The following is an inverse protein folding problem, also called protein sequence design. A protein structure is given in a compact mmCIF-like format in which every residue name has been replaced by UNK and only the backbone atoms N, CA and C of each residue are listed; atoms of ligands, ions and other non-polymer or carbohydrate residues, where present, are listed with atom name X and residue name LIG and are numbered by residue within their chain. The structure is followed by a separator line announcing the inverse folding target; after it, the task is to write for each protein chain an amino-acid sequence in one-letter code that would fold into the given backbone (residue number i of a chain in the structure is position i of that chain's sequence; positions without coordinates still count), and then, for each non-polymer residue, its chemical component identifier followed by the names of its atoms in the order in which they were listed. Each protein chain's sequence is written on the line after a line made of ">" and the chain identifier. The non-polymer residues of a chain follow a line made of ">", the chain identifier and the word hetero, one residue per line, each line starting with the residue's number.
data_IF_786884100211
#
_entry.id   IF_786884100211
#
_cell.length_a   1.000
_cell.length_b   1.000
_cell.length_c   1.000
_cell.angle_alpha   90.00
_cell.angle_beta   90.00
_cell.angle_gamma   90.00
#
_symmetry.space_group_name_H-M   'P 1'
#
loop_
_entity.id
_entity.type
_entity.pdbx_description
1 polymer ?
#
# COMPACT_ATOMS: atom_id res chain seq x y z
N UNK A 1 -65.97 -14.63 22.12
CA UNK A 1 -64.86 -15.73 22.44
C UNK A 1 -63.90 -15.13 21.62
N UNK A 2 -63.18 -14.51 23.12
CA UNK A 2 -61.92 -13.95 22.88
C UNK A 2 -60.84 -14.92 23.22
N UNK A 3 -59.91 -15.01 22.16
CA UNK A 3 -58.74 -15.90 22.17
C UNK A 3 -57.66 -14.93 23.06
N UNK A 4 -57.59 -15.89 24.44
CA UNK A 4 -56.76 -15.56 25.08
C UNK A 4 -55.38 -16.45 24.62
N UNK A 5 -54.38 -15.41 23.40
CA UNK A 5 -53.19 -15.52 23.12
C UNK A 5 -52.77 -15.56 25.01
N UNK A 6 -51.82 -16.82 24.88
CA UNK A 6 -50.64 -16.98 25.75
C UNK A 6 -49.63 -16.25 26.10
N UNK A 7 -49.93 -15.04 27.05
CA UNK A 7 -48.43 -14.35 27.29
C UNK A 7 -47.29 -14.76 26.68
N UNK A 8 -47.02 -16.28 27.10
CA UNK A 8 -45.34 -16.51 26.45
C UNK A 8 -45.32 -17.01 25.55
N UNK A 9 -46.35 -17.11 24.31
CA UNK A 9 -45.95 -17.03 22.95
C UNK A 9 -46.02 -15.73 22.05
N UNK A 10 -46.59 -14.61 22.95
CA UNK A 10 -46.23 -13.03 22.33
C UNK A 10 -44.57 -13.10 23.01
N UNK A 11 -44.16 -13.64 23.72
CA UNK A 11 -43.16 -13.09 24.58
C UNK A 11 -42.32 -14.23 23.52
N UNK A 12 -42.28 -15.35 23.50
CA UNK A 12 -41.35 -16.04 22.25
C UNK A 12 -40.78 -15.46 21.25
N UNK A 13 -42.47 -15.01 20.72
CA UNK A 13 -42.01 -14.25 19.52
C UNK A 13 -41.81 -12.65 18.92
N UNK A 14 -41.97 -12.39 20.39
CA UNK A 14 -40.79 -11.07 20.30
C UNK A 14 -39.12 -11.23 20.76
N UNK A 15 -39.03 -12.24 21.14
CA UNK A 15 -37.63 -12.52 21.14
C UNK A 15 -37.13 -13.10 20.09
N UNK A 16 -37.71 -14.48 19.27
CA UNK A 16 -37.12 -14.50 17.46
C UNK A 16 -36.85 -13.34 16.65
N UNK A 17 -38.04 -12.69 16.88
CA UNK A 17 -38.01 -11.25 16.13
C UNK A 17 -36.71 -10.49 16.29
N UNK A 18 -36.56 -10.20 17.89
CA UNK A 18 -35.80 -9.19 18.16
C UNK A 18 -33.90 -10.27 17.95
N UNK A 19 -34.22 -11.35 17.99
CA UNK A 19 -33.05 -12.20 17.54
C UNK A 19 -32.40 -12.63 15.97
N UNK A 20 -33.76 -12.16 15.62
CA UNK A 20 -33.25 -12.21 13.75
C UNK A 20 -33.36 -10.93 13.47
N UNK A 21 -33.81 -9.32 14.33
CA UNK A 21 -33.09 -8.26 14.01
C UNK A 21 -31.34 -8.39 14.25
N UNK A 22 -31.04 -8.89 15.57
CA UNK A 22 -29.75 -9.07 16.14
C UNK A 22 -28.57 -9.88 15.28
N UNK A 23 -29.23 -10.87 14.42
CA UNK A 23 -28.21 -11.75 13.63
C UNK A 23 -28.31 -10.91 12.34
N UNK A 24 -29.23 -10.31 11.79
CA UNK A 24 -29.22 -9.22 10.60
C UNK A 24 -28.59 -8.44 10.64
N UNK A 25 -28.60 -7.36 11.47
CA UNK A 25 -27.34 -6.29 12.19
C UNK A 25 -26.03 -6.63 12.08
N UNK A 26 -26.05 -8.01 12.79
CA UNK A 26 -24.54 -8.26 12.85
C UNK A 26 -23.89 -8.79 11.79
N UNK A 27 -24.93 -9.41 10.46
CA UNK A 27 -24.73 -9.83 9.67
C UNK A 27 -24.31 -8.81 8.46
N UNK A 28 -25.05 -7.64 8.81
CA UNK A 28 -24.57 -6.37 7.73
C UNK A 28 -23.37 -5.81 8.19
N UNK A 29 -23.31 -5.79 9.57
CA UNK A 29 -21.80 -5.02 10.13
C UNK A 29 -20.53 -6.04 10.02
N UNK A 30 -20.66 -7.16 10.01
CA UNK A 30 -19.84 -8.27 9.68
C UNK A 30 -19.12 -7.89 8.25
N UNK A 31 -20.24 -8.17 7.01
CA UNK A 31 -19.84 -8.27 5.69
C UNK A 31 -19.85 -6.92 5.45
N UNK A 32 -19.62 -5.86 5.68
CA UNK A 32 -19.48 -4.48 5.69
C UNK A 32 -17.92 -4.14 6.14
N UNK A 33 -17.48 -4.93 6.92
CA UNK A 33 -16.43 -5.09 7.60
C UNK A 33 -15.39 -5.89 7.02
N UNK A 34 -16.06 -7.55 6.10
CA UNK A 34 -15.28 -8.22 5.41
C UNK A 34 -14.97 -7.39 3.91
N UNK A 35 -16.13 -6.67 3.74
CA UNK A 35 -15.79 -6.07 2.58
C UNK A 35 -14.69 -4.72 2.68
N UNK A 36 -14.27 -3.83 3.52
CA UNK A 36 -13.64 -3.11 3.65
C UNK A 36 -12.39 -3.41 4.29
N UNK A 37 -12.14 -4.48 4.89
CA UNK A 37 -11.07 -5.13 5.25
C UNK A 37 -10.01 -6.11 4.00
N UNK A 38 -11.01 -7.08 3.71
CA UNK A 38 -10.25 -8.30 2.98
C UNK A 38 -10.32 -8.23 1.69
N UNK A 39 -11.67 -7.05 1.29
CA UNK A 39 -11.99 -7.24 -1.02
C UNK A 39 -11.70 -5.44 -0.80
N UNK A 40 -11.73 -4.51 -0.02
CA UNK A 40 -11.25 -3.52 -0.86
C UNK A 40 -9.51 -3.18 -0.43
N UNK A 41 -8.51 -3.86 0.67
CA UNK A 41 -7.34 -3.57 0.53
C UNK A 41 -6.88 -4.82 -0.02
N UNK A 42 -7.32 -5.80 0.00
CA UNK A 42 -6.25 -7.00 -0.81
C UNK A 42 -6.03 -7.05 -2.30
N UNK A 43 -6.94 -5.50 -3.29
CA UNK A 43 -6.70 -5.11 -4.19
C UNK A 43 -5.85 -3.88 -4.24
N UNK A 44 -5.39 -3.43 -3.27
CA UNK A 44 -4.92 -2.25 -3.19
C UNK A 44 -3.75 -2.10 -1.97
N UNK A 45 -3.60 -2.56 -1.02
CA UNK A 45 -2.18 -2.85 -0.14
C UNK A 45 -2.06 -4.25 0.08
N UNK A 46 -0.43 -4.37 0.65
CA UNK A 46 0.38 -5.70 0.96
C UNK A 46 0.75 -5.56 2.42
N UNK A 47 0.56 -6.30 3.07
CA UNK A 47 0.70 -6.38 4.84
C UNK A 47 1.73 -7.34 4.98
N UNK A 48 3.08 -6.63 5.30
CA UNK A 48 4.07 -8.07 5.79
C UNK A 48 4.06 -8.11 7.30
N UNK A 49 3.85 -9.53 6.86
CA UNK A 49 3.51 -10.82 8.37
C UNK A 49 4.53 -11.22 9.01
N UNK A 50 5.80 -11.19 8.54
CA UNK A 50 6.77 -11.71 8.66
C UNK A 50 7.44 -10.90 10.15
N UNK A 51 6.99 -10.39 10.61
CA UNK A 51 7.21 -9.54 11.93
C UNK A 51 6.44 -9.61 13.12
N UNK A 52 5.37 -9.80 12.57
CA UNK A 52 3.71 -10.12 13.20
C UNK A 52 3.27 -11.14 13.55
N UNK A 53 3.86 -12.24 13.50
CA UNK A 53 3.23 -13.71 13.38
C UNK A 53 2.99 -14.24 14.58
N UNK A 54 3.32 -13.66 15.60
CA UNK A 54 3.11 -13.86 17.33
C UNK A 54 2.06 -12.96 17.69
N UNK A 55 1.35 -11.88 16.96
CA UNK A 55 0.28 -11.04 17.10
C UNK A 55 -0.83 -11.60 16.17
N UNK A 56 -0.49 -12.14 15.02
CA UNK A 56 -1.47 -12.71 14.36
C UNK A 56 -2.13 -14.04 15.49
N UNK A 57 -1.32 -14.68 15.63
CA UNK A 57 -1.48 -16.10 16.89
C UNK A 57 -2.32 -15.49 17.82
N UNK A 58 -1.52 -14.53 18.74
CA UNK A 58 -2.38 -13.93 19.64
C UNK A 58 -4.21 -13.47 19.45
N UNK A 59 -3.84 -12.96 18.30
CA UNK A 59 -5.09 -12.74 18.03
C UNK A 59 -6.36 -13.81 17.59
N UNK A 60 -5.87 -14.59 16.90
CA UNK A 60 -6.72 -15.92 16.59
C UNK A 60 -7.17 -16.65 17.75
N UNK A 61 -5.85 -16.76 18.83
CA UNK A 61 -6.24 -17.51 19.93
C UNK A 61 -7.38 -16.79 20.78
N UNK A 62 -7.24 -15.14 20.96
CA UNK A 62 -8.26 -14.11 21.63
C UNK A 62 -9.54 -14.54 20.96
N UNK A 63 -10.21 -14.80 20.03
CA UNK A 63 -10.99 -14.85 19.12
C UNK A 63 -11.48 -16.64 19.09
N UNK A 64 -11.05 -17.42 19.15
CA UNK A 64 -11.20 -18.92 19.36
C UNK A 64 -11.51 -19.06 20.85
N UNK A 65 -11.30 -18.14 21.81
CA UNK A 65 -11.82 -18.04 23.34
C UNK A 65 -12.59 -17.53 23.47
N UNK A 66 -13.21 -16.30 22.47
CA UNK A 66 -14.35 -16.12 22.91
C UNK A 66 -15.60 -16.57 22.08
N UNK A 67 -14.99 -17.42 20.41
CA UNK A 67 -15.93 -18.58 20.50
C UNK A 67 -16.31 -19.62 21.44
N UNK A 68 -15.55 -20.25 22.05
CA UNK A 68 -15.97 -20.93 22.78
C UNK A 68 -16.36 -20.49 24.15
N UNK A 69 -16.19 -19.14 24.51
CA UNK A 69 -17.34 -18.82 25.90
C UNK A 69 -18.59 -17.97 25.15
N UNK A 70 -18.99 -18.15 24.00
CA UNK A 70 -19.88 -17.68 23.77
C UNK A 70 -20.56 -19.09 23.23
N UNK A 71 -19.85 -20.28 23.15
CA UNK A 71 -21.28 -21.42 22.21
C UNK A 71 -21.80 -21.72 24.48
N UNK A 72 -20.59 -21.84 25.08
CA UNK A 72 -20.84 -21.78 26.46
C UNK A 72 -21.95 -21.25 26.91
N UNK A 73 -22.04 -20.12 26.37
CA UNK A 73 -22.88 -19.30 27.19
C UNK A 73 -24.70 -19.55 26.57
N UNK A 74 -24.62 -19.83 25.16
CA UNK A 74 -25.54 -20.71 24.28
C UNK A 74 -25.92 -22.24 25.49
N UNK A 75 -24.81 -23.08 25.69
CA UNK A 75 -25.21 -24.26 26.26
C UNK A 75 -26.20 -24.03 27.62
N UNK A 76 -25.57 -22.86 28.43
CA UNK A 76 -26.38 -22.59 29.50
C UNK A 76 -27.53 -22.05 29.29
N UNK A 77 -28.48 -21.43 28.15
CA UNK A 77 -29.44 -21.11 27.87
C UNK A 77 -30.67 -21.80 27.38
N UNK A 78 -29.99 -23.45 27.76
CA UNK A 78 -31.09 -24.28 26.87
C UNK A 78 -31.86 -23.94 25.72
N UNK A 79 -31.57 -23.69 25.38
CA UNK A 79 -32.22 -23.39 23.51
C UNK A 79 -32.84 -24.79 22.84
N UNK A 80 -33.94 -24.57 22.48
CA UNK A 80 -34.51 -25.73 21.53
C UNK A 80 -33.46 -25.85 20.30
N UNK A 81 -33.30 -27.45 19.68
CA UNK A 81 -32.48 -28.10 18.96
C UNK A 81 -32.30 -27.15 17.79
N UNK A 82 -33.25 -26.78 16.95
CA UNK A 82 -33.45 -25.77 15.73
C UNK A 82 -32.64 -24.48 15.84
N UNK A 83 -33.12 -23.81 16.75
CA UNK A 83 -31.96 -22.63 17.34
C UNK A 83 -30.97 -22.45 17.47
N UNK A 84 -30.66 -23.70 18.63
CA UNK A 84 -29.20 -23.73 19.07
C UNK A 84 -28.25 -24.00 17.65
N UNK A 85 -28.57 -24.89 17.00
CA UNK A 85 -27.77 -24.97 15.96
C UNK A 85 -27.54 -23.84 15.11
N UNK A 86 -28.75 -23.01 14.74
CA UNK A 86 -28.63 -21.60 14.20
C UNK A 86 -27.55 -20.79 14.56
N UNK A 87 -28.08 -20.65 16.19
CA UNK A 87 -27.37 -19.80 16.84
C UNK A 87 -25.71 -20.08 16.95
N UNK A 88 -25.02 -21.01 16.81
CA UNK A 88 -23.70 -21.81 17.28
C UNK A 88 -23.23 -21.82 15.35
N UNK A 89 -23.99 -21.96 14.50
CA UNK A 89 -23.55 -22.15 12.89
C UNK A 89 -23.40 -20.32 12.79
N UNK A 90 -24.22 -19.32 12.85
CA UNK A 90 -24.01 -18.35 12.80
C UNK A 90 -22.57 -17.03 13.57
N UNK A 91 -22.72 -17.42 14.97
CA UNK A 91 -21.26 -17.41 15.59
C UNK A 91 -20.01 -18.11 14.84
N UNK A 92 -20.09 -19.05 14.64
CA UNK A 92 -18.80 -19.62 13.84
C UNK A 92 -18.43 -18.52 12.19
N UNK A 93 -19.60 -18.09 11.60
CA UNK A 93 -19.18 -17.80 10.33
C UNK A 93 -18.71 -16.05 10.73
N UNK A 94 -19.35 -15.76 11.90
CA UNK A 94 -19.41 -13.89 12.09
C UNK A 94 -18.04 -13.82 13.15
N UNK A 95 -18.09 -14.99 13.56
CA UNK A 95 -16.24 -15.22 14.52
C UNK A 95 -15.38 -14.97 13.43
N UNK A 96 -15.51 -15.99 12.49
CA UNK A 96 -14.28 -15.65 11.60
C UNK A 96 -14.18 -14.18 10.82
N UNK A 97 -15.39 -13.92 10.46
CA UNK A 97 -15.29 -12.35 10.28
C UNK A 97 -14.71 -11.53 10.71
N UNK A 98 -14.73 -11.74 11.95
CA UNK A 98 -14.76 -10.82 13.00
C UNK A 98 -12.53 -10.88 13.38
N UNK A 99 -12.67 -12.03 13.44
CA UNK A 99 -11.54 -12.61 13.46
C UNK A 99 -10.37 -12.02 12.38
N UNK A 100 -10.99 -11.97 11.27
CA UNK A 100 -9.83 -11.64 10.09
C UNK A 100 -9.90 -9.93 10.25
N UNK A 101 -11.38 -9.71 9.93
CA UNK A 101 -11.29 -8.02 10.09
C UNK A 101 -10.74 -7.37 11.63
N UNK A 102 -10.33 -7.65 12.73
CA UNK A 102 -9.20 -7.42 13.49
C UNK A 102 -8.43 -7.52 13.49
N UNK A 103 -7.86 -8.87 13.08
CA UNK A 103 -6.15 -8.88 12.67
C UNK A 103 -6.05 -7.94 11.49
N UNK A 104 -6.37 -7.81 10.40
CA UNK A 104 -6.02 -6.62 9.63
C UNK A 104 -5.95 -5.23 10.37
N UNK A 105 -6.88 -4.85 11.08
CA UNK A 105 -6.91 -3.38 11.87
C UNK A 105 -5.75 -3.30 12.66
N UNK A 106 -5.31 -4.44 13.58
CA UNK A 106 -4.14 -4.48 14.08
C UNK A 106 -2.82 -4.73 13.58
N UNK A 107 -3.06 -5.52 12.18
CA UNK A 107 -1.78 -4.97 11.61
C UNK A 107 -1.17 -3.66 11.03
N UNK A 108 -2.81 -3.03 10.61
CA UNK A 108 -2.22 -1.45 10.03
C UNK A 108 -2.07 -0.75 11.61
N UNK A 109 -2.70 -0.99 12.65
CA UNK A 109 -2.14 -0.13 13.69
C UNK A 109 -0.41 -0.27 14.08
N UNK A 110 -0.30 -1.75 14.19
CA UNK A 110 1.09 -1.51 14.07
C UNK A 110 2.13 -1.65 12.97
N UNK A 111 1.70 -0.74 12.33
CA UNK A 111 2.75 -0.50 11.07
C UNK A 111 2.93 -1.41 10.07
N UNK A 112 2.25 -2.39 10.14
CA UNK A 112 2.77 -3.43 8.95
C UNK A 112 2.28 -3.64 7.49
N UNK A 113 1.75 -2.21 7.38
CA UNK A 113 1.57 -1.80 6.05
C UNK A 113 3.04 -1.63 4.96
N UNK A 114 3.43 -1.97 4.10
CA UNK A 114 4.50 -1.83 3.50
C UNK A 114 4.10 -1.06 1.92
N UNK A 115 2.84 -0.79 1.59
CA UNK A 115 2.35 0.12 0.62
C UNK A 115 1.02 -0.12 0.03
N UNK A 116 0.73 1.29 -0.19
CA UNK A 116 -0.99 1.89 -0.29
C UNK A 116 -0.17 1.49 -2.54
N UNK A 117 -1.03 0.66 -2.59
CA UNK A 117 -0.79 1.49 -4.46
C UNK A 117 -1.79 2.06 -4.60
N UNK A 118 -0.77 2.89 -5.19
CA UNK A 118 -0.80 3.87 -6.04
C UNK A 118 -1.13 3.11 -7.33
N UNK A 119 -1.57 2.73 -8.51
CA UNK A 119 -1.40 2.49 -9.51
C UNK A 119 -0.39 3.26 -10.10
N UNK A 120 0.94 2.55 -9.98
CA UNK A 120 2.34 3.45 -10.95
C UNK A 120 1.86 2.29 -12.07
N UNK A 121 1.84 3.59 -13.12
CA UNK A 121 2.08 2.97 -14.52
C UNK A 121 3.12 1.98 -14.60
N UNK A 122 3.46 0.72 -14.07
CA UNK A 122 4.61 -0.03 -15.14
C UNK A 122 5.07 0.46 -16.27
N UNK A 123 5.90 1.02 -16.59
CA UNK A 123 6.67 1.37 -17.64
C UNK A 123 7.28 0.24 -17.84
N UNK A 124 7.83 -0.43 -18.92
CA UNK A 124 8.36 -1.55 -19.16
C UNK A 124 9.39 -1.74 -18.38
N UNK A 125 10.04 -2.72 -17.79
CA UNK A 125 10.95 -3.66 -17.21
C UNK A 125 12.03 -3.30 -18.26
N UNK A 126 12.82 -2.29 -18.72
CA UNK A 126 13.71 -1.96 -19.25
C UNK A 126 14.87 -2.09 -18.29
N UNK A 127 16.36 -2.97 -18.53
CA UNK A 127 17.13 -3.20 -18.47
C UNK A 127 18.34 -2.47 -17.37
N UNK A 128 17.40 -2.32 -16.24
CA UNK A 128 18.05 -1.72 -14.73
C UNK A 128 18.42 -0.45 -15.12
N UNK A 129 17.67 0.71 -15.01
CA UNK A 129 17.64 2.09 -15.06
C UNK A 129 19.04 2.82 -15.09
N UNK A 130 19.75 3.02 -16.28
CA UNK A 130 21.12 2.86 -16.08
C UNK A 130 20.88 4.81 -16.29
N UNK A 131 21.21 5.43 -14.94
CA UNK A 131 21.29 6.95 -15.57
C UNK A 131 22.70 7.56 -16.21
N UNK A 132 22.05 7.64 -17.03
CA UNK A 132 23.38 8.65 -18.21
C UNK A 132 23.27 9.66 -19.30
N UNK A 133 24.02 9.84 -19.85
CA UNK A 133 23.83 11.15 -20.94
C UNK A 133 22.79 11.12 -22.01
N UNK A 134 21.76 11.50 -22.26
CA UNK A 134 20.99 11.48 -23.71
C UNK A 134 21.11 11.72 -24.73
N UNK A 135 22.64 11.98 -24.36
CA UNK A 135 23.57 13.06 -25.60
C UNK A 135 24.51 11.98 -26.41
N UNK A 136 25.00 11.30 -25.56
CA UNK A 136 25.93 10.47 -25.97
C UNK A 136 25.49 8.69 -25.50
N UNK A 137 24.63 8.64 -24.51
CA UNK A 137 24.13 7.09 -23.66
C UNK A 137 25.45 6.67 -23.15
N UNK A 138 25.86 7.35 -22.58
CA UNK A 138 26.96 6.33 -21.60
C UNK A 138 26.44 7.09 -20.20
N UNK A 139 26.79 5.90 -19.21
CA UNK A 139 26.51 6.36 -17.76
C UNK A 139 27.30 7.32 -17.55
N UNK A 140 26.91 8.04 -16.14
CA UNK A 140 27.67 9.35 -15.19
C UNK A 140 28.72 8.48 -14.23
N UNK A 141 29.76 9.42 -14.31
CA UNK A 141 30.82 9.02 -13.20
C UNK A 141 31.05 10.27 -12.75
N UNK A 142 32.36 9.78 -11.88
CA UNK A 142 32.90 10.96 -11.32
C UNK A 142 33.83 11.63 -12.30
N UNK A 143 34.07 10.71 -13.77
CA UNK A 143 34.94 10.93 -14.95
C UNK A 143 34.04 11.71 -15.79
N UNK A 144 32.74 11.24 -16.05
CA UNK A 144 31.43 11.73 -16.62
C UNK A 144 30.47 12.70 -15.80
N UNK A 145 30.64 13.87 -15.28
CA UNK A 145 30.48 14.12 -14.78
C UNK A 145 29.02 15.27 -15.06
N UNK A 146 28.32 14.64 -14.39
CA UNK A 146 26.43 15.78 -14.95
C UNK A 146 26.69 17.17 -15.19
N UNK A 147 26.51 18.27 -15.92
CA UNK A 147 26.51 19.06 -16.14
C UNK A 147 24.96 19.82 -16.28
N UNK A 148 23.88 20.61 -15.36
CA UNK A 148 22.97 21.42 -15.40
C UNK A 148 23.07 22.36 -15.93
N UNK A 149 21.95 22.66 -16.81
CA UNK A 149 22.13 24.09 -17.95
C UNK A 149 21.14 25.19 -17.01
N UNK A 150 21.52 25.97 -16.28
CA UNK A 150 21.03 26.22 -15.51
C UNK A 150 19.43 27.47 -15.81
N UNK A 151 19.42 27.53 -17.17
CA UNK A 151 18.64 28.21 -17.79
C UNK A 151 17.54 27.66 -18.34
N UNK A 152 17.22 26.09 -18.56
CA UNK A 152 16.34 25.41 -18.90
C UNK A 152 16.27 24.05 -18.07
N UNK A 153 17.22 24.03 -16.62
CA UNK A 153 17.02 22.51 -16.44
C UNK A 153 17.59 21.33 -16.96
N UNK A 154 18.10 20.92 -18.34
CA UNK A 154 18.68 20.15 -18.78
C UNK A 154 19.70 19.79 -18.46
N UNK A 155 20.19 18.27 -18.21
CA UNK A 155 21.54 17.89 -17.72
C UNK A 155 22.03 16.77 -19.16
N UNK A 156 23.48 17.39 -19.09
CA UNK A 156 24.08 16.70 -20.14
C UNK A 156 25.92 16.69 -19.70
N UNK A 157 26.56 15.60 -20.58
CA UNK A 157 28.39 15.14 -19.24
C UNK A 157 28.46 16.19 -19.48
N UNK A 158 29.98 17.00 -19.24
CA UNK A 158 30.91 18.34 -19.31
C UNK A 158 31.89 17.62 -20.85
N UNK A 159 31.71 16.49 -21.01
CA UNK A 159 32.27 16.12 -22.74
C UNK A 159 31.36 16.61 -23.59
N UNK A 160 30.37 16.13 -23.54
CA UNK A 160 29.33 16.50 -24.37
C UNK A 160 28.87 17.97 -24.15
N UNK A 161 28.98 18.54 -23.09
CA UNK A 161 28.73 20.25 -22.94
C UNK A 161 30.50 20.65 -24.01
N UNK A 162 31.18 19.91 -23.52
CA UNK A 162 32.69 20.80 -24.45
C UNK A 162 32.32 20.86 -25.92
N UNK A 163 32.05 19.62 -26.07
CA UNK A 163 31.63 19.19 -27.71
C UNK A 163 30.78 20.04 -28.34
N UNK A 164 29.70 20.91 -27.64
CA UNK A 164 28.57 21.24 -28.38
C UNK A 164 29.52 22.47 -28.15
N UNK A 165 30.35 23.04 -27.35
CA UNK A 165 30.52 24.76 -26.77
C UNK A 165 31.58 24.92 -28.28
N UNK A 166 32.59 23.67 -28.57
CA UNK A 166 33.68 23.84 -29.36
C UNK A 166 32.80 24.10 -30.80
N UNK A 167 31.72 23.31 -31.62
CA UNK A 167 31.03 23.30 -32.72
C UNK A 167 30.06 24.83 -33.00
N UNK A 168 30.18 25.36 -31.72
CA UNK A 168 29.71 27.13 -31.68
C UNK A 168 30.62 28.16 -32.15
N UNK A 169 30.23 28.98 -32.95
CA UNK A 169 30.98 29.85 -33.58
C UNK A 169 32.09 31.25 -32.23
N UNK A 170 31.05 31.12 -31.46
CA UNK A 170 31.05 32.28 -30.30
C UNK A 170 30.94 31.46 -29.24
N UNK A 171 32.03 30.84 -28.38
CA UNK A 171 32.00 30.47 -27.11
C UNK A 171 31.61 31.10 -25.82
N UNK A 172 30.70 31.80 -26.01
CA UNK A 172 29.81 32.36 -24.91
C UNK A 172 28.55 31.91 -23.82
N UNK A 173 28.43 31.31 -25.06
CA UNK A 173 27.00 30.34 -25.01
C UNK A 173 26.61 29.72 -25.15
N UNK A 174 26.35 28.22 -24.68
CA UNK A 174 25.70 26.92 -24.52
C UNK A 174 24.57 26.43 -25.14
N UNK A 175 23.86 26.13 -26.19
CA UNK A 175 22.75 25.74 -26.53
C UNK A 175 22.43 24.52 -26.32
N UNK A 176 21.40 24.42 -25.34
CA UNK A 176 20.82 23.01 -24.87
C UNK A 176 20.53 22.14 -25.95
N UNK A 177 20.81 20.86 -26.10
CA UNK A 177 20.82 19.90 -27.52
C UNK A 177 19.15 19.45 -27.44
N UNK A 178 18.72 19.62 -26.16
CA UNK A 178 17.01 19.11 -25.98
C UNK A 178 16.34 20.51 -26.78
N UNK A 179 16.53 21.39 -26.20
CA UNK A 179 15.69 22.33 -25.94
C UNK A 179 16.09 23.97 -26.62
N UNK A 180 17.19 24.07 -27.25
CA UNK A 180 18.09 24.94 -27.73
C UNK A 180 17.91 26.33 -26.64
N UNK A 181 17.82 26.31 -25.50
CA UNK A 181 17.91 27.35 -24.52
C UNK A 181 19.45 27.69 -24.86
N UNK A 182 20.05 28.67 -24.51
CA UNK A 182 21.57 29.09 -24.62
C UNK A 182 21.66 29.45 -22.99
N UNK A 183 22.45 28.60 -22.68
CA UNK A 183 23.10 28.90 -21.34
C UNK A 183 24.47 29.79 -21.30
N UNK A 184 24.75 31.11 -20.57
CA UNK A 184 25.63 31.54 -20.49
C UNK A 184 27.17 30.60 -19.92
N UNK A 185 28.00 30.19 -20.68
CA UNK A 185 29.35 29.36 -20.07
C UNK A 185 30.74 30.08 -19.94
N UNK A 186 30.71 31.50 -20.21
CA UNK A 186 32.03 32.24 -20.21
C UNK A 186 33.05 31.58 -20.77
N UNK A 187 33.03 30.70 -21.78
CA UNK A 187 34.55 29.98 -22.42
C UNK A 187 34.73 28.80 -21.97
N UNK A 188 34.04 28.52 -20.71
CA UNK A 188 34.41 26.60 -20.30
C UNK A 188 33.81 26.58 -19.51
N UNK A 189 33.06 25.27 -20.05
CA UNK A 189 32.56 23.95 -19.64
C UNK A 189 32.14 23.52 -17.89
N UNK A 190 33.76 23.68 -17.31
CA UNK A 190 33.96 24.23 -15.95
C UNK A 190 33.06 24.77 -15.29
N UNK A 191 32.05 26.02 -15.70
CA UNK A 191 31.43 27.04 -14.82
C UNK A 191 30.31 26.35 -14.57
N UNK A 192 30.24 25.50 -15.51
CA UNK A 192 28.74 24.87 -15.51
C UNK A 192 28.18 24.43 -14.13
N UNK A 193 27.31 24.55 -13.56
CA UNK A 193 26.90 23.74 -11.98
C UNK A 193 26.71 22.31 -12.06
N UNK A 194 27.47 21.66 -11.76
CA UNK A 194 27.41 19.79 -11.61
C UNK A 194 26.12 19.60 -10.41
N UNK A 195 25.17 18.90 -11.19
CA UNK A 195 24.54 18.02 -11.18
C UNK A 195 24.36 17.09 -10.13
N UNK A 196 24.79 17.63 -8.79
CA UNK A 196 25.22 16.44 -7.87
C UNK A 196 24.23 15.45 -7.37
N UNK A 197 22.84 16.13 -7.56
CA UNK A 197 21.70 14.70 -6.92
C UNK A 197 22.13 13.83 -8.18
N UNK A 198 22.22 14.00 -9.09
CA UNK A 198 22.17 12.97 -10.40
C UNK A 198 23.37 11.99 -9.89
N UNK A 199 24.76 12.64 -9.92
CA UNK A 199 25.88 12.03 -9.56
C UNK A 199 25.86 11.45 -8.48
N UNK A 200 24.89 11.72 -7.01
CA UNK A 200 25.15 11.00 -6.10
C UNK A 200 24.50 9.62 -6.25
N UNK A 201 23.27 9.83 -7.17
CA UNK A 201 22.47 8.47 -7.04
C UNK A 201 22.93 7.53 -7.90
N UNK A 202 23.72 7.89 -8.68
CA UNK A 202 24.42 7.19 -9.79
C UNK A 202 26.05 6.51 -8.59
N UNK A 203 26.01 7.13 -7.83
CA UNK A 203 27.55 6.73 -7.08
C UNK A 203 26.65 5.80 -6.02
N UNK A 204 25.27 6.20 -5.72
CA UNK A 204 25.06 5.20 -4.65
C UNK A 204 24.45 3.67 -5.32
N UNK A 205 23.84 3.36 -6.39
CA UNK A 205 23.71 2.61 -7.52
C UNK A 205 24.81 1.53 -7.88
N UNK A 206 25.60 2.35 -8.08
CA UNK A 206 27.17 1.64 -8.11
C UNK A 206 27.41 0.78 -6.70
N UNK A 207 27.08 1.34 -5.57
CA UNK A 207 27.33 0.61 -4.20
C UNK A 207 26.79 -0.68 -4.33
N UNK A 208 25.60 -0.63 -4.51
CA UNK A 208 24.36 -1.46 -4.09
C UNK A 208 24.48 -3.27 -5.08
N UNK A 209 25.82 -3.16 -5.88
CA UNK A 209 26.10 -4.36 -6.50
C UNK A 209 27.07 -4.85 -6.23
N UNK A 210 27.16 -4.87 -4.55
CA UNK A 210 27.90 -5.57 -4.26
C UNK A 210 27.77 -5.97 -2.11
#
# INVERSE_FOLDING_TARGET
>A
MGIKLDANNERCYHNEDALSLALYTYFFFSTMLFGCFILGPSESCSFNTTHHNNLIVASVLMHVGLFFASWRAVDLLEYDGEIYYLLVFSQFLYGSFCASSSTEILLMITGALESFWEPVKEEPEGDGFKIECKVCYLGYSKQRVPKLLKDCGHTVCEDCAGRILQKQWYKTDLSCPFCQTKTFVNWSTKNLITNYEVLNLVMKMKRRKF
#
